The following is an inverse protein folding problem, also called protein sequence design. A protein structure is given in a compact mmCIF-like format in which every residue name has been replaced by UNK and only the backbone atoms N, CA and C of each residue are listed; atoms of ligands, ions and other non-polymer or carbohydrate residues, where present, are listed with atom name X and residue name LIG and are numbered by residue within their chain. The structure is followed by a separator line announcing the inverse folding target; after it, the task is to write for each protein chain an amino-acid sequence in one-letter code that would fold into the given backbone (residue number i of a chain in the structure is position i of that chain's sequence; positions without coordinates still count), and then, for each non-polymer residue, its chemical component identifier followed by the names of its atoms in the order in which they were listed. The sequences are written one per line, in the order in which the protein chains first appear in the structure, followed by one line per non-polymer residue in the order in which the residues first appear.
data_IF_972164190980
#
_entry.id   IF_972164190980
#
_cell.length_a   1.000
_cell.length_b   1.000
_cell.length_c   1.000
_cell.angle_alpha   90.00
_cell.angle_beta   90.00
_cell.angle_gamma   90.00
#
_symmetry.space_group_name_H-M   'P 1'
#
loop_
_entity.id
_entity.type
_entity.pdbx_description
1 polymer ?
#
# COMPACT_ATOMS: atom_id res chain seq x y z
N UNK A 1 -1.65 -15.27 -5.97
CA UNK A 1 -3.21 -15.19 -5.91
C UNK A 1 -3.47 -14.01 -6.98
N UNK A 2 -4.03 -14.14 -7.83
CA UNK A 2 -4.82 -13.44 -8.55
C UNK A 2 -6.03 -12.26 -8.35
N UNK A 3 -5.72 -10.70 -8.79
CA UNK A 3 -6.30 -9.84 -8.99
C UNK A 3 -7.00 -9.19 -10.04
N UNK A 4 -7.81 -8.73 -10.23
CA UNK A 4 -8.62 -8.28 -11.30
C UNK A 4 -8.14 -7.08 -11.15
N UNK A 5 -8.34 -7.15 -12.37
CA UNK A 5 -7.76 -5.14 -12.88
C UNK A 5 -9.33 -4.82 -13.63
N UNK A 6 -9.80 -3.78 -13.29
CA UNK A 6 -11.19 -3.17 -14.13
C UNK A 6 -10.70 -2.51 -15.00
N UNK A 7 -11.05 -3.14 -16.57
CA UNK A 7 -11.05 -2.81 -17.61
C UNK A 7 -10.51 -0.92 -17.66
N UNK A 8 -11.10 -0.43 -17.47
CA UNK A 8 -11.24 1.28 -16.96
C UNK A 8 -10.08 1.60 -15.93
N UNK A 9 -9.38 0.84 -15.39
CA UNK A 9 -8.26 1.33 -14.99
C UNK A 9 -7.08 1.32 -15.89
N UNK A 10 -5.78 2.20 -15.96
CA UNK A 10 -4.26 1.67 -16.61
C UNK A 10 -3.72 0.66 -15.90
N UNK A 11 -3.67 -0.09 -17.23
CA UNK A 11 -3.01 -1.39 -17.22
C UNK A 11 -1.62 -1.11 -16.38
N UNK A 12 -0.88 -0.33 -16.74
CA UNK A 12 0.48 0.12 -16.36
C UNK A 12 0.19 0.30 -15.00
N UNK A 13 -0.41 1.08 -13.97
CA UNK A 13 -0.45 1.98 -12.97
C UNK A 13 -0.75 0.43 -11.90
N UNK A 14 -2.06 -0.05 -12.62
CA UNK A 14 -2.75 -1.31 -11.64
C UNK A 14 -1.34 -2.50 -11.55
N UNK A 15 -0.36 -2.94 -12.88
CA UNK A 15 0.70 -3.76 -12.61
C UNK A 15 1.49 -3.31 -11.73
N UNK A 16 2.04 -1.90 -11.96
CA UNK A 16 2.93 -1.28 -10.75
C UNK A 16 2.78 -1.00 -9.17
N UNK A 17 1.33 -0.99 -9.15
CA UNK A 17 0.61 -0.49 -7.79
C UNK A 17 0.85 -2.42 -7.01
N UNK A 18 0.22 -3.28 -8.30
CA UNK A 18 -0.05 -4.63 -7.80
C UNK A 18 1.66 -5.22 -7.05
N UNK A 19 2.74 -5.01 -8.11
CA UNK A 19 4.47 -5.38 -8.03
C UNK A 19 4.17 -4.53 -6.98
N UNK A 20 4.01 -3.31 -6.39
CA UNK A 20 4.69 -2.71 -5.11
C UNK A 20 3.70 -3.38 -3.58
N UNK A 21 2.44 -3.94 -4.08
CA UNK A 21 1.82 -4.41 -2.97
C UNK A 21 2.74 -6.09 -2.39
N UNK A 22 3.15 -6.96 -3.87
CA UNK A 22 3.79 -7.99 -3.70
C UNK A 22 5.31 -7.80 -2.70
N UNK A 23 6.23 -6.75 -3.44
CA UNK A 23 7.37 -6.43 -2.94
C UNK A 23 6.80 -6.00 -1.67
N UNK A 24 6.01 -5.76 -0.86
CA UNK A 24 5.90 -5.17 0.43
C UNK A 24 5.44 -6.17 1.30
N UNK A 25 4.68 -7.17 0.54
CA UNK A 25 4.18 -8.37 1.28
C UNK A 25 5.84 -8.79 1.84
N UNK A 26 6.99 -9.22 0.49
CA UNK A 26 8.07 -9.66 0.79
C UNK A 26 9.27 -9.30 1.59
N UNK A 27 8.95 -7.83 1.92
CA UNK A 27 10.05 -7.62 2.64
C UNK A 27 9.14 -7.54 3.95
N UNK A 28 8.21 -7.75 4.56
CA UNK A 28 7.54 -8.40 6.08
C UNK A 28 8.50 -9.70 6.21
N UNK A 29 8.62 -10.10 7.94
CA UNK A 29 9.12 -10.87 8.34
C UNK A 29 7.61 -11.80 8.95
N UNK A 30 7.72 -13.22 9.19
CA UNK A 30 6.59 -14.02 9.69
C UNK A 30 6.03 -12.80 10.78
N UNK A 31 6.67 -12.90 11.97
CA UNK A 31 6.74 -12.00 13.25
C UNK A 31 6.07 -10.19 13.05
N UNK A 32 6.70 -9.86 11.89
CA UNK A 32 5.75 -8.57 11.54
C UNK A 32 4.54 -8.60 11.00
N UNK A 33 4.38 -9.16 9.84
CA UNK A 33 3.07 -9.99 9.15
C UNK A 33 1.90 -10.12 10.42
N UNK A 34 2.16 -10.77 11.14
CA UNK A 34 1.63 -11.60 12.38
C UNK A 34 0.78 -10.63 13.01
N UNK A 35 1.97 -9.48 13.50
CA UNK A 35 1.88 -8.25 14.56
C UNK A 35 0.79 -7.34 13.94
N UNK A 36 1.06 -7.30 12.64
CA UNK A 36 0.20 -6.03 11.81
C UNK A 36 -0.96 -6.51 11.51
N UNK A 37 -1.23 -8.08 11.13
CA UNK A 37 -2.39 -8.49 10.97
C UNK A 37 -3.45 -8.60 12.05
N UNK A 38 -2.85 -8.88 13.50
CA UNK A 38 -3.37 -8.95 14.88
C UNK A 38 -4.02 -7.38 15.33
N UNK A 39 -3.46 -6.89 15.06
CA UNK A 39 -3.30 -5.11 15.23
C UNK A 39 -4.15 -4.99 14.29
N UNK A 40 -4.65 -4.82 12.53
CA UNK A 40 -5.70 -4.87 12.10
C UNK A 40 -6.75 -5.23 12.21
N UNK A 41 -6.54 -6.95 12.66
CA UNK A 41 -8.25 -7.04 13.29
C UNK A 41 -8.75 -6.75 14.32
N UNK A 42 -8.15 -5.97 15.75
CA UNK A 42 -8.49 -5.65 16.34
C UNK A 42 -9.00 -4.93 16.53
N UNK A 43 -8.60 -3.89 15.24
CA UNK A 43 -8.61 -2.05 15.67
C UNK A 43 -9.00 -1.56 14.06
N UNK A 44 -9.20 -2.22 13.33
CA UNK A 44 -9.03 -1.68 11.70
C UNK A 44 -7.59 -1.11 11.48
N UNK A 45 -7.96 -0.24 10.58
CA UNK A 45 -6.83 1.11 9.82
C UNK A 45 -6.20 1.39 11.13
N UNK A 46 -5.00 1.70 11.39
CA UNK A 46 -4.45 2.59 12.50
C UNK A 46 -4.29 4.45 11.74
N UNK A 47 -4.90 4.81 13.46
CA UNK A 47 -4.70 6.24 13.23
C UNK A 47 -3.40 6.67 12.67
N UNK A 48 -2.43 6.53 13.39
CA UNK A 48 -1.21 7.29 12.76
C UNK A 48 -0.91 6.76 11.46
N UNK A 49 -1.30 5.52 10.76
CA UNK A 49 -1.60 5.98 8.88
C UNK A 49 -1.62 7.01 8.51
N UNK A 50 -3.06 6.95 8.68
CA UNK A 50 -3.72 8.33 8.83
C UNK A 50 -3.14 9.51 8.25
N UNK A 51 -2.21 9.60 9.74
CA UNK A 51 -1.29 10.58 10.06
C UNK A 51 0.00 10.50 8.92
N UNK A 52 0.43 9.81 9.09
CA UNK A 52 1.55 9.15 7.98
C UNK A 52 1.33 9.24 6.37
N UNK A 53 0.03 9.15 5.92
CA UNK A 53 -0.87 9.22 4.47
C UNK A 53 -1.01 10.94 4.47
N UNK A 54 -1.62 11.59 5.67
CA UNK A 54 -1.59 12.87 5.42
C UNK A 54 -0.01 13.82 5.00
N UNK A 55 0.50 13.36 6.08
CA UNK A 55 1.59 14.28 5.32
C UNK A 55 2.44 13.97 4.37
N UNK A 56 2.49 12.73 3.91
CA UNK A 56 3.02 12.43 3.09
C UNK A 56 2.33 12.80 1.28
N UNK A 57 0.84 12.85 1.45
CA UNK A 57 0.52 13.71 0.10
C UNK A 57 0.58 15.27 0.66
N UNK A 58 0.75 16.09 1.81
CA UNK A 58 1.07 17.52 2.05
C UNK A 58 2.62 17.64 1.38
N UNK A 59 3.44 16.75 1.27
CA UNK A 59 4.65 16.45 0.58
C UNK A 59 5.15 16.55 -0.65
N UNK A 60 3.95 16.31 -1.20
CA UNK A 60 3.69 15.93 -2.64
C UNK A 60 3.27 16.70 -3.45
N UNK A 61 2.58 17.11 -2.66
CA UNK A 61 1.35 18.41 -3.08
C UNK A 61 2.95 19.44 -3.31
N UNK A 62 3.73 19.65 -2.39
CA UNK A 62 4.82 21.18 -2.28
C UNK A 62 5.32 20.64 -3.44
N UNK A 63 5.85 19.42 -3.02
CA UNK A 63 6.61 18.78 -4.22
C UNK A 63 6.39 19.14 -5.98
N UNK A 64 5.11 18.87 -6.17
CA UNK A 64 4.11 18.97 -7.50
C UNK A 64 4.26 20.26 -7.79
N UNK A 65 3.51 21.39 -6.84
CA UNK A 65 3.87 22.99 -7.15
C UNK A 65 5.12 23.19 -7.26
N UNK A 66 6.12 23.00 -6.84
CA UNK A 66 7.93 23.05 -7.45
C UNK A 66 8.08 22.65 -8.22
N UNK A 67 7.76 21.23 -9.12
CA UNK A 67 8.12 20.87 -10.35
C UNK A 67 6.93 21.69 -11.19
N UNK A 68 5.95 22.19 -11.39
CA UNK A 68 5.26 23.09 -11.98
C UNK A 68 5.84 24.35 -12.21
N UNK A 69 6.27 25.05 -10.98
CA UNK A 69 6.89 26.66 -10.81
C UNK A 69 7.87 26.54 -11.88
N UNK A 70 8.65 25.16 -11.74
CA UNK A 70 10.26 25.23 -12.54
C UNK A 70 9.30 24.84 -14.62
N UNK A 71 8.44 24.51 -14.80
CA UNK A 71 8.08 24.21 -15.81
C UNK A 71 7.57 26.30 -16.39
N UNK A 72 7.57 27.49 -15.61
CA UNK A 72 7.60 28.41 -15.62
C UNK A 72 6.10 28.96 -15.26
N UNK A 73 5.13 28.14 -14.80
CA UNK A 73 3.39 28.27 -14.48
C UNK A 73 4.10 28.93 -13.30
N UNK A 74 3.00 29.96 -13.75
CA UNK A 74 2.78 31.22 -12.10
C UNK A 74 2.20 29.98 -11.01
N UNK A 75 2.42 31.01 -9.71
CA UNK A 75 2.21 30.00 -8.21
C UNK A 75 0.97 29.64 -8.28
N UNK A 76 -0.10 30.65 -8.39
CA UNK A 76 -1.43 30.83 -8.52
C UNK A 76 -2.27 29.33 -9.42
N UNK A 77 -1.51 29.47 -10.55
CA UNK A 77 -1.81 27.88 -11.42
C UNK A 77 -0.84 26.68 -11.02
N UNK A 78 -0.09 26.77 -11.01
CA UNK A 78 0.70 25.44 -10.36
C UNK A 78 -0.02 24.73 -8.75
N UNK A 79 -0.37 25.72 -7.90
CA UNK A 79 -1.09 25.03 -6.69
C UNK A 79 -2.23 24.23 -7.13
N UNK A 80 -3.04 25.13 -8.28
CA UNK A 80 -4.46 25.24 -8.98
C UNK A 80 -4.66 23.39 -9.76
N UNK A 81 -3.11 23.62 -10.41
CA UNK A 81 -2.96 22.33 -11.26
C UNK A 81 -2.42 21.16 -10.25
N UNK A 82 -1.43 20.92 -9.17
CA UNK A 82 -0.98 20.29 -8.03
C UNK A 82 -1.96 19.54 -7.39
N UNK A 83 -3.24 20.62 -6.97
CA UNK A 83 -4.38 20.17 -6.36
C UNK A 83 -5.12 19.30 -6.95
N UNK A 84 -6.13 19.38 -8.26
CA UNK A 84 -6.37 18.71 -9.16
C UNK A 84 -5.74 17.65 -9.46
N UNK A 85 -4.23 17.46 -9.52
CA UNK A 85 -3.69 16.10 -9.75
C UNK A 85 -3.53 15.26 -8.42
N UNK A 86 -3.04 16.01 -7.19
CA UNK A 86 -3.44 14.93 -5.84
C UNK A 86 -5.01 14.69 -5.54
N UNK A 87 -5.97 15.30 -6.23
CA UNK A 87 -7.55 14.83 -6.03
C UNK A 87 -7.34 13.10 -7.06
N UNK A 88 -6.77 13.17 -7.74
CA UNK A 88 -7.00 11.45 -8.32
C UNK A 88 -5.89 10.75 -7.95
N UNK A 89 -4.65 11.27 -7.03
CA UNK A 89 -3.70 10.27 -5.87
C UNK A 89 -4.37 9.57 -4.85
N UNK A 90 -3.68 8.68 -4.30
CA UNK A 90 -4.01 8.29 -3.38
C UNK A 90 -2.08 7.85 -2.59
N UNK A 91 -1.77 8.36 -1.13
CA UNK A 91 -0.98 7.89 -0.69
C UNK A 91 -0.56 6.31 -0.31
N UNK A 92 -0.08 5.44 -0.82
CA UNK A 92 -0.14 3.74 -0.61
C UNK A 92 0.40 3.44 -0.09
N UNK A 93 0.10 2.55 0.70
CA UNK A 93 0.82 1.67 1.63
C UNK A 93 0.93 0.33 1.04
N UNK A 94 2.29 -0.19 1.22
CA UNK A 94 3.12 -1.34 0.08
C UNK A 94 3.67 -2.05 1.14
N UNK A 95 2.33 -2.97 1.99
CA UNK A 95 0.96 -4.05 1.48
C UNK A 95 0.40 -2.78 2.44
N UNK A 96 -1.34 -3.02 1.68
CA UNK A 96 -2.14 -2.29 2.58
C UNK A 96 -2.56 -2.85 3.77
N UNK A 97 -2.98 -2.28 4.56
CA UNK A 97 -2.85 -2.57 6.23
C UNK A 97 -3.70 -3.78 6.27
N UNK A 98 -4.80 -3.55 5.45
CA UNK A 98 -5.71 -5.57 4.90
C UNK A 98 -4.43 -6.41 5.18
N UNK A 99 -3.67 -6.19 4.55
CA UNK A 99 -2.33 -7.87 4.09
C UNK A 99 -1.75 -7.43 5.29
N UNK A 100 -1.19 -6.90 5.93
CA UNK A 100 -0.26 -6.60 7.08
C UNK A 100 0.76 -5.36 7.32
N UNK A 101 -0.01 -4.81 6.29
CA UNK A 101 1.14 -3.16 6.07
C UNK A 101 1.70 -2.54 7.16
N UNK A 102 3.12 -1.71 7.21
CA UNK A 102 3.15 -1.22 8.11
C UNK A 102 2.44 0.21 8.08
N UNK A 103 1.46 -0.02 8.98
CA UNK A 103 0.39 2.08 8.74
C UNK A 103 1.63 2.95 8.46
N UNK A 104 2.75 2.81 9.30
CA UNK A 104 3.81 4.42 9.00
C UNK A 104 4.55 4.57 7.70
N UNK A 105 4.66 3.17 7.02
CA UNK A 105 5.00 2.56 5.51
C UNK A 105 4.30 3.13 4.30
N UNK A 106 4.69 4.68 3.87
CA UNK A 106 3.88 5.33 2.78
C UNK A 106 5.06 4.93 1.62
N UNK A 107 4.78 3.74 0.63
CA UNK A 107 5.55 3.68 -0.60
C UNK A 107 5.84 4.75 -1.56
N UNK A 108 4.69 6.10 -1.76
CA UNK A 108 4.42 6.88 -2.58
C UNK A 108 3.18 7.11 -2.65
N UNK A 109 3.05 7.81 -4.20
CA UNK A 109 1.46 7.43 -4.52
C UNK A 109 1.46 7.20 -5.59
N UNK A 110 -0.58 7.06 -6.12
CA UNK A 110 -0.70 5.95 -7.19
C UNK A 110 -2.24 6.60 -7.44
N UNK A 111 -2.59 6.40 -8.59
CA UNK A 111 -4.37 6.29 -8.80
C UNK A 111 -5.18 5.75 -7.75
N UNK A 112 -6.05 7.10 -7.15
CA UNK A 112 -6.49 6.02 -5.89
C UNK A 112 -7.56 4.97 -6.54
N UNK A 113 -8.32 4.96 -7.46
CA UNK A 113 -9.50 4.17 -7.79
C UNK A 113 -8.77 2.56 -8.13
N UNK A 114 -7.82 2.57 -8.52
CA UNK A 114 -6.81 1.23 -8.76
C UNK A 114 -6.50 0.93 -7.12
N UNK A 115 -5.82 1.75 -6.15
CA UNK A 115 -5.24 1.47 -4.87
C UNK A 115 -6.86 1.14 -3.98
N UNK A 116 -7.88 1.92 -4.37
CA UNK A 116 -9.03 1.32 -3.74
C UNK A 116 -9.50 0.36 -4.40
N UNK A 117 -9.31 -0.34 -5.14
CA UNK A 117 -9.81 -1.72 -6.52
C UNK A 117 -9.05 -2.59 -5.36
N UNK A 118 -7.22 -2.54 -5.09
CA UNK A 118 -6.74 -3.34 -4.85
C UNK A 118 -7.23 -3.37 -3.60
N UNK A 119 -6.82 -2.78 -2.67
CA UNK A 119 -7.46 -2.81 -0.94
C UNK A 119 -8.79 -3.49 -1.01
N UNK A 120 -9.92 -3.61 -2.02
CA UNK A 120 -11.25 -3.88 -1.63
C UNK A 120 -11.14 -5.31 -1.97
N UNK A 121 -10.13 -5.88 -2.72
CA UNK A 121 -9.86 -7.46 -3.50
C UNK A 121 -8.61 -7.81 -1.85
N UNK A 122 -7.98 -7.58 -1.06
CA UNK A 122 -7.24 -8.23 0.04
C UNK A 122 -8.46 -8.72 0.81
N UNK A 123 -9.81 -8.34 1.00
CA UNK A 123 -10.55 -8.68 1.95
C UNK A 123 -10.94 -10.33 1.59
N UNK A 124 -11.51 -10.54 0.61
CA UNK A 124 -11.14 -11.84 0.00
C UNK A 124 -9.90 -12.67 -0.48
N UNK A 125 -8.83 -12.21 -0.12
CA UNK A 125 -7.43 -13.17 -0.58
C UNK A 125 -6.53 -12.96 0.61
N UNK A 126 -6.62 -12.49 1.65
CA UNK A 126 -5.62 -11.97 2.82
C UNK A 126 -6.01 -13.54 3.67
N UNK A 127 -7.05 -14.34 3.72
CA UNK A 127 -7.42 -15.23 4.75
C UNK A 127 -6.48 -16.74 4.30
N UNK A 128 -6.33 -16.61 3.20
CA UNK A 128 -5.69 -17.39 2.30
C UNK A 128 -3.68 -17.47 2.24
N UNK A 129 -3.33 -16.23 3.02
CA UNK A 129 -2.02 -16.31 2.99
C UNK A 129 -1.78 -16.57 4.74
N UNK A 130 -3.10 -15.82 5.28
CA UNK A 130 -3.05 -15.95 7.26
C UNK A 130 -3.22 -17.42 7.02
N UNK A 131 -4.01 -18.29 6.52
CA UNK A 131 -4.15 -19.65 6.23
C UNK A 131 -2.68 -20.31 6.14
N UNK A 132 -1.79 -20.06 5.32
CA UNK A 132 -0.91 -21.01 4.97
C UNK A 132 0.36 -20.04 5.98
N UNK A 133 0.39 -19.22 6.55
CA UNK A 133 1.69 -18.80 7.48
C UNK A 133 1.15 -19.51 8.97
N UNK A 134 0.06 -19.58 9.26
CA UNK A 134 -0.69 -20.78 10.92
C UNK A 134 0.12 -21.83 10.39
N UNK A 135 -0.29 -22.35 9.28
CA UNK A 135 0.30 -23.82 8.85
C UNK A 135 1.90 -23.97 9.03
N UNK A 136 2.40 -23.03 8.47
CA UNK A 136 4.06 -23.42 8.27
C UNK A 136 4.29 -22.81 9.77
N UNK A 137 4.14 -22.20 10.33
CA UNK A 137 4.72 -21.99 11.65
C UNK A 137 4.62 -23.09 12.80
N UNK A 138 3.46 -23.65 12.48
CA UNK A 138 3.26 -24.51 13.48
C UNK A 138 4.22 -25.82 13.92
N UNK A 139 5.17 -25.42 13.36
CA UNK A 139 6.53 -26.06 12.95
C UNK A 139 7.99 -25.76 13.22
N UNK A 140 7.60 -24.42 13.12
CA UNK A 140 8.99 -23.89 13.21
C UNK A 140 8.69 -22.78 14.92
N UNK A 141 9.86 -22.91 15.18
CA UNK A 141 10.11 -21.92 17.07
C UNK A 141 9.86 -20.36 16.71
N UNK A 142 9.19 -20.10 17.31
CA UNK A 142 8.86 -18.60 17.86
C UNK A 142 10.23 -17.43 17.45
N UNK A 143 11.03 -17.89 17.60
CA UNK A 143 11.93 -16.79 18.11
C UNK A 143 13.27 -16.80 16.81
N UNK A 144 12.31 -17.61 15.59
CA UNK A 144 12.91 -17.77 14.14
C UNK A 144 12.19 -16.55 13.68
N UNK A 145 10.75 -16.44 13.23
CA UNK A 145 9.55 -16.12 13.22
C UNK A 145 10.25 -14.72 12.30
N UNK A 146 11.17 -13.87 13.31
CA UNK A 146 11.53 -12.77 13.15
C UNK A 146 12.63 -12.85 11.53
N UNK A 147 13.17 -13.90 11.65
CA UNK A 147 14.44 -14.07 10.69
C UNK A 147 13.48 -14.66 9.34
N UNK A 148 12.48 -14.98 9.10
CA UNK A 148 11.61 -16.03 7.92
C UNK A 148 10.54 -14.63 6.96
N UNK A 149 11.03 -14.01 6.07
CA UNK A 149 10.21 -13.45 5.13
C UNK A 149 8.98 -14.20 4.50
N UNK A 150 8.02 -13.08 3.91
CA UNK A 150 6.71 -13.74 3.44
C UNK A 150 7.65 -14.41 2.12
N UNK A 151 6.64 -15.02 1.16
CA UNK A 151 7.05 -14.63 -0.43
C UNK A 151 6.03 -15.49 -0.75
N UNK A 152 5.04 -14.21 -1.03
CA UNK A 152 3.53 -14.05 -1.73
C UNK A 152 3.96 -13.60 -3.19
N UNK A 153 3.08 -14.48 -4.19
CA UNK A 153 3.05 -13.61 -5.58
C UNK A 153 1.46 -13.56 -5.68
N UNK A 154 1.49 -12.27 -6.97
CA UNK A 154 0.18 -11.78 -6.97
C UNK A 154 0.47 -11.50 -8.63
N UNK A 155 -0.77 -11.84 -9.00
CA UNK A 155 -0.78 -11.72 -10.59
C UNK A 155 -2.28 -11.52 -10.93
N UNK A 156 -2.49 -10.60 -12.07
CA UNK A 156 -3.16 -9.63 -12.29
C UNK A 156 -3.38 -10.31 -14.32
#
# INVERSE_FOLDING_TARGET
MTFSRNPNHDPAEFARQLADQEKGMNELTVSEYLANREMYLAKGRALEGNVAQKAAREENFTQKVNELRKSGISLTEARKQAKSWMDTQAALHNPDQIAGGNPLNIGGLGDRRINSSIGGQWRYRIDIVDEQINQMISQVPKEQWKDIYLNVSLKH
#
